data_IF_500706663523
#
_entry.id   IF_500706663523
#
_cell.length_a   1.000
_cell.length_b   1.000
_cell.length_c   1.000
_cell.angle_alpha   90.00
_cell.angle_beta   90.00
_cell.angle_gamma   90.00
#
_symmetry.space_group_name_H-M   'P 1'
#
loop_
_entity.id
_entity.type
_entity.pdbx_description
1 polymer ?
#
# COMPACT_ATOMS: atom_id res chain seq x y z
N UNK A 1 -11.39 -3.24 -19.21
CA UNK A 1 -11.90 -4.81 -18.94
C UNK A 1 -11.04 -5.51 -18.09
N UNK A 2 -11.01 -5.83 -16.87
CA UNK A 2 -10.19 -6.30 -15.75
C UNK A 2 -9.66 -8.07 -16.05
N UNK A 3 -8.46 -8.09 -17.09
CA UNK A 3 -8.54 -9.69 -17.38
C UNK A 3 -6.63 -9.98 -16.95
N UNK A 4 -6.44 -11.24 -16.62
CA UNK A 4 -5.35 -11.52 -16.00
C UNK A 4 -4.72 -12.45 -16.98
N UNK A 5 -4.73 -11.78 -18.43
CA UNK A 5 -3.88 -12.61 -19.68
C UNK A 5 -2.71 -11.95 -19.59
N UNK A 6 -2.09 -11.20 -18.78
CA UNK A 6 -0.32 -10.47 -18.94
C UNK A 6 0.12 -10.79 -17.41
N UNK A 7 -0.91 -10.93 -16.49
CA UNK A 7 -0.62 -10.45 -14.88
C UNK A 7 0.57 -11.36 -14.53
N UNK A 8 1.03 -12.22 -14.92
CA UNK A 8 2.29 -12.98 -14.91
C UNK A 8 3.46 -13.20 -15.31
N UNK A 9 3.17 -12.65 -16.41
CA UNK A 9 4.43 -12.11 -17.01
C UNK A 9 4.90 -10.80 -16.89
N UNK A 10 4.01 -9.85 -16.41
CA UNK A 10 4.15 -8.39 -16.03
C UNK A 10 4.91 -8.61 -14.30
N UNK A 11 4.34 -9.34 -13.75
CA UNK A 11 4.81 -9.81 -12.19
C UNK A 11 6.18 -10.44 -12.30
N UNK A 12 6.57 -11.35 -13.32
CA UNK A 12 7.94 -11.63 -13.18
C UNK A 12 9.38 -10.60 -13.88
N UNK A 13 8.24 -9.22 -14.61
CA UNK A 13 9.35 -8.46 -14.81
C UNK A 13 9.21 -7.10 -13.43
N UNK A 14 8.10 -6.87 -12.88
CA UNK A 14 8.63 -5.83 -11.79
C UNK A 14 8.72 -6.66 -10.06
N UNK A 15 8.62 -7.83 -10.35
CA UNK A 15 9.25 -8.51 -8.86
C UNK A 15 10.32 -8.59 -8.74
N UNK A 16 10.81 -8.21 -7.26
CA UNK A 16 12.17 -8.32 -7.07
C UNK A 16 12.18 -10.23 -6.09
N UNK A 17 13.15 -10.92 -7.45
CA UNK A 17 13.50 -12.64 -6.42
C UNK A 17 14.48 -12.23 -5.77
N UNK A 18 14.17 -12.75 -4.28
CA UNK A 18 15.71 -13.33 -4.07
C UNK A 18 17.10 -13.88 -4.48
N UNK A 19 17.87 -13.72 -4.25
CA UNK A 19 19.18 -14.02 -4.83
C UNK A 19 19.15 -15.83 -4.58
N UNK A 20 19.25 -16.64 -5.81
CA UNK A 20 18.83 -17.72 -5.42
C UNK A 20 17.29 -18.49 -5.81
N UNK A 21 16.82 -17.93 -6.25
CA UNK A 21 15.09 -17.55 -6.15
C UNK A 21 14.79 -17.76 -7.69
N UNK A 22 14.30 -19.20 -8.27
CA UNK A 22 13.76 -18.59 -9.89
C UNK A 22 12.87 -17.39 -10.00
N UNK A 23 12.98 -16.61 -10.98
CA UNK A 23 12.39 -15.92 -11.34
C UNK A 23 10.87 -16.43 -12.13
N UNK A 24 9.92 -17.25 -11.20
CA UNK A 24 8.38 -17.42 -11.36
C UNK A 24 7.38 -16.78 -10.53
N UNK A 25 6.47 -15.94 -10.83
CA UNK A 25 5.51 -15.49 -9.68
C UNK A 25 4.34 -16.34 -9.65
N UNK A 26 4.68 -17.75 -11.17
CA UNK A 26 3.57 -18.65 -10.32
C UNK A 26 3.53 -19.32 -9.43
N UNK A 27 4.70 -19.54 -8.65
CA UNK A 27 5.12 -20.44 -7.67
C UNK A 27 4.14 -19.15 -6.60
N UNK A 28 3.98 -18.17 -6.34
CA UNK A 28 3.47 -17.07 -5.04
C UNK A 28 1.68 -17.94 -5.02
N UNK A 29 1.61 -17.78 -3.74
CA UNK A 29 0.33 -18.52 -3.35
C UNK A 29 -0.92 -17.57 -3.25
N UNK A 30 -0.17 -16.11 -3.74
CA UNK A 30 -1.30 -14.73 -3.67
C UNK A 30 -1.71 -14.97 -4.99
N UNK A 31 -1.09 -15.93 -6.23
CA UNK A 31 -1.78 -15.80 -7.62
C UNK A 31 -3.02 -16.60 -7.51
N UNK A 32 -3.92 -17.58 -6.16
CA UNK A 32 -4.65 -17.94 -6.35
C UNK A 32 -6.03 -17.33 -6.02
N UNK A 33 -5.99 -15.82 -5.60
CA UNK A 33 -6.60 -14.80 -5.60
C UNK A 33 -7.19 -14.12 -6.23
N UNK A 34 -7.57 -14.87 -7.61
CA UNK A 34 -8.09 -14.22 -9.16
C UNK A 34 -8.72 -12.66 -9.16
N UNK A 35 -9.58 -12.30 -8.35
CA UNK A 35 -10.34 -10.98 -8.22
C UNK A 35 -8.67 -10.06 -7.75
N UNK A 36 -8.46 -10.29 -6.93
CA UNK A 36 -7.27 -9.32 -6.35
C UNK A 36 -6.03 -8.90 -7.57
N UNK A 37 -6.42 -10.05 -8.23
CA UNK A 37 -5.09 -10.33 -9.57
C UNK A 37 -5.41 -9.54 -10.40
N UNK A 38 -6.64 -9.41 -10.42
CA UNK A 38 -7.17 -9.18 -12.10
C UNK A 38 -7.59 -7.77 -11.76
N UNK A 39 -7.62 -7.51 -10.74
CA UNK A 39 -7.62 -6.22 -9.76
C UNK A 39 -5.98 -5.02 -9.72
N UNK A 40 -5.11 -5.86 -9.60
CA UNK A 40 -3.65 -5.82 -9.72
C UNK A 40 -2.90 -5.45 -11.08
N UNK A 41 -3.30 -6.58 -11.88
CA UNK A 41 -3.37 -6.43 -13.29
C UNK A 41 -3.63 -5.02 -13.93
N UNK A 42 -5.05 -4.32 -13.76
CA UNK A 42 -5.48 -3.38 -14.59
C UNK A 42 -4.74 -2.08 -13.85
N UNK A 43 -4.46 -2.07 -12.28
CA UNK A 43 -3.55 -1.15 -12.24
C UNK A 43 -2.24 -1.23 -12.45
N UNK A 44 -1.86 -1.95 -13.06
CA UNK A 44 -0.33 -2.40 -13.62
C UNK A 44 -0.21 -2.07 -14.84
N UNK A 45 -2.07 -2.03 -15.91
CA UNK A 45 -1.83 -1.67 -17.09
C UNK A 45 -2.02 -0.10 -16.94
N UNK A 46 -2.65 0.42 -15.67
CA UNK A 46 -3.16 2.11 -16.12
C UNK A 46 -2.18 2.82 -15.57
N UNK A 47 -1.06 2.35 -14.87
CA UNK A 47 0.01 3.14 -14.31
C UNK A 47 1.53 2.86 -15.52
N UNK A 48 1.54 2.12 -16.32
CA UNK A 48 2.02 1.62 -17.24
C UNK A 48 3.33 1.45 -16.35
N UNK A 49 3.70 0.47 -15.32
CA UNK A 49 4.94 0.43 -14.69
C UNK A 49 5.55 -1.02 -16.00
N UNK A 50 4.97 -1.42 -16.64
CA UNK A 50 5.85 -2.14 -18.00
C UNK A 50 6.79 -1.94 -18.86
N UNK A 51 6.43 -0.39 -18.89
CA UNK A 51 6.71 0.36 -20.24
C UNK A 51 8.26 1.03 -19.15
N UNK A 52 8.41 1.53 -18.05
CA UNK A 52 9.76 1.85 -17.69
C UNK A 52 10.89 0.42 -16.79
N UNK A 53 11.43 0.78 -17.83
CA UNK A 53 12.74 -0.35 -17.46
C UNK A 53 13.65 -0.03 -16.25
N UNK A 54 13.52 1.13 -15.56
CA UNK A 54 13.77 1.19 -13.86
C UNK A 54 12.61 1.02 -12.53
N UNK A 55 11.70 0.36 -13.23
CA UNK A 55 10.62 -0.35 -12.58
C UNK A 55 10.74 -2.03 -12.12
N UNK A 56 11.79 -2.63 -12.81
CA UNK A 56 12.11 -4.18 -13.08
C UNK A 56 12.39 -4.69 -12.08
N UNK A 57 12.55 -5.65 -11.52
CA UNK A 57 13.06 -6.08 -10.00
C UNK A 57 12.92 -4.96 -9.09
N UNK A 58 11.91 -4.10 -8.88
CA UNK A 58 11.94 -3.45 -7.42
C UNK A 58 10.67 -3.01 -6.67
N UNK A 59 10.02 -4.13 -7.74
CA UNK A 59 8.31 -4.65 -6.39
C UNK A 59 8.83 -5.71 -5.30
N UNK A 60 7.63 -5.57 -4.44
CA UNK A 60 7.73 -7.05 -4.00
C UNK A 60 5.86 -6.91 -3.69
N UNK A 61 5.09 -8.09 -3.78
CA UNK A 61 3.97 -8.60 -3.40
C UNK A 61 3.92 -8.91 -1.91
N UNK A 62 3.03 -8.00 -1.21
CA UNK A 62 2.55 -8.35 0.11
C UNK A 62 0.72 -8.51 -0.06
N UNK A 63 0.32 -9.62 1.10
CA UNK A 63 -1.21 -9.54 1.36
C UNK A 63 -1.25 -8.91 2.36
N UNK A 64 -2.01 -7.60 2.65
CA UNK A 64 -2.54 -6.83 3.27
C UNK A 64 -3.77 -7.51 4.60
N UNK A 65 -3.00 -8.07 5.67
CA UNK A 65 -4.14 -8.55 6.72
C UNK A 65 -4.84 -7.26 7.00
N UNK A 66 -6.53 -7.05 7.07
CA UNK A 66 -6.43 -6.13 7.50
C UNK A 66 -7.32 -6.47 8.98
N UNK A 67 -7.26 -7.78 9.51
CA UNK A 67 -7.37 -7.83 10.94
C UNK A 67 -6.12 -7.07 11.81
N UNK A 68 -5.28 -7.10 11.69
CA UNK A 68 -3.77 -5.94 12.34
C UNK A 68 -4.57 -4.99 12.55
N UNK A 69 -5.40 -3.90 11.91
CA UNK A 69 -5.61 -2.79 11.93
C UNK A 69 -7.04 -2.64 12.84
N UNK A 70 -7.18 -1.33 13.73
CA UNK A 70 -8.12 -1.22 13.92
C UNK A 70 -9.11 0.04 12.60
N UNK A 71 -10.32 -0.44 12.25
CA UNK A 71 -11.20 -0.35 11.46
C UNK A 71 -11.98 0.85 11.74
N UNK A 72 -11.66 1.91 10.99
CA UNK A 72 -12.51 3.25 11.05
C UNK A 72 -13.10 3.42 9.28
N UNK A 73 -14.28 3.87 10.33
CA UNK A 73 -15.18 4.53 9.13
C UNK A 73 -15.10 5.44 8.49
N UNK A 74 -15.19 6.40 7.64
CA UNK A 74 -15.20 7.58 7.42
C UNK A 74 -15.68 8.84 8.27
N UNK A 75 -16.85 8.62 8.68
CA UNK A 75 -17.39 9.49 9.89
C UNK A 75 -16.71 9.78 11.01
N UNK A 76 -16.05 8.01 11.57
CA UNK A 76 -14.84 8.82 12.79
C UNK A 76 -13.65 9.49 12.15
N UNK A 77 -13.18 9.51 10.99
CA UNK A 77 -12.05 9.42 10.39
C UNK A 77 -12.01 11.28 10.42
N UNK A 78 -13.28 11.39 10.20
CA UNK A 78 -13.57 13.02 10.27
C UNK A 78 -14.04 13.74 11.52
N UNK A 79 -14.37 13.08 12.40
CA UNK A 79 -15.17 13.18 13.80
C UNK A 79 -13.19 13.68 14.77
N UNK A 80 -12.39 12.39 14.21
CA UNK A 80 -11.02 12.48 14.89
C UNK A 80 -10.50 13.46 14.23
N UNK A 81 -10.48 14.02 13.27
CA UNK A 81 -9.88 14.84 12.16
C UNK A 81 -8.25 14.50 11.99
N UNK A 82 -8.38 13.03 11.55
CA UNK A 82 -7.21 12.03 11.57
C UNK A 82 -6.09 12.49 10.44
N UNK A 83 -6.71 12.99 8.88
CA UNK A 83 -5.92 13.69 8.51
C UNK A 83 -6.45 14.43 7.35
N UNK A 84 -5.77 14.92 6.76
CA UNK A 84 -6.63 16.37 5.79
C UNK A 84 -7.50 16.02 4.68
N UNK A 85 -9.03 16.17 5.08
CA UNK A 85 -9.76 15.68 4.33
C UNK A 85 -9.45 16.97 3.07
N UNK A 86 -9.79 16.86 1.52
CA UNK A 86 -9.23 17.49 0.44
C UNK A 86 -10.56 18.87 0.34
N UNK A 87 -11.16 18.48 1.25
CA UNK A 87 -12.84 20.08 1.18
C UNK A 87 -11.88 21.15 2.52
N UNK A 88 -11.08 21.15 3.04
CA UNK A 88 -10.87 22.17 3.92
C UNK A 88 -9.62 22.15 4.21
N UNK A 89 -9.25 22.19 3.27
CA UNK A 89 -7.50 23.18 3.31
C UNK A 89 -6.92 24.61 4.15
N UNK A 90 -8.06 24.62 4.66
CA UNK A 90 -7.66 26.08 5.50
C UNK A 90 -7.46 25.60 6.96
N UNK A 91 -7.81 24.16 7.32
CA UNK A 91 -7.66 23.67 9.05
C UNK A 91 -6.37 22.76 9.04
N UNK A 92 -5.53 23.59 8.35
CA UNK A 92 -3.98 22.11 8.00
C UNK A 92 -3.44 22.10 9.82
N UNK A 93 -3.37 23.19 10.66
CA UNK A 93 -2.99 22.86 12.19
C UNK A 93 -3.73 22.20 13.07
N UNK A 94 -4.81 21.89 12.51
CA UNK A 94 -6.22 21.11 13.38
C UNK A 94 -5.96 19.24 13.52
N UNK A 95 -4.79 18.60 12.55
CA UNK A 95 -5.30 17.58 12.18
C UNK A 95 -4.05 16.43 13.52
N UNK A 96 -4.83 15.53 13.54
CA UNK A 96 -3.99 14.80 14.53
C UNK A 96 -2.52 14.58 13.76
N UNK A 97 -2.79 14.35 12.91
CA UNK A 97 -1.20 13.73 11.89
C UNK A 97 -0.48 15.08 11.96
N UNK A 98 -1.13 16.25 11.78
CA UNK A 98 -0.04 17.56 11.76
C UNK A 98 0.45 17.79 13.20
N UNK A 99 -0.29 17.62 14.22
CA UNK A 99 -0.14 17.98 15.62
C UNK A 99 1.43 16.82 15.98
N UNK A 100 1.17 15.86 15.38
CA UNK A 100 2.17 14.58 15.83
C UNK A 100 3.25 14.88 15.00
N UNK A 101 3.37 15.15 13.65
CA UNK A 101 4.34 15.42 12.34
C UNK A 101 5.57 16.67 12.86
N UNK A 102 6.46 15.70 13.73
CA UNK A 102 7.77 16.46 14.20
C UNK A 102 9.00 15.88 13.17
N UNK A 103 8.56 14.79 12.24
CA UNK A 103 9.65 14.53 11.65
C UNK A 103 10.59 15.26 10.46
N UNK A 104 11.87 15.30 10.70
CA UNK A 104 12.78 15.29 10.00
C UNK A 104 12.78 15.67 8.46
N UNK A 105 12.80 14.49 8.44
CA UNK A 105 13.14 13.58 6.97
C UNK A 105 11.35 12.89 6.00
N UNK A 106 11.49 13.97 4.91
CA UNK A 106 10.38 13.35 3.98
C UNK A 106 9.75 11.68 4.31
N UNK A 107 10.80 10.76 4.26
CA UNK A 107 10.36 9.46 4.52
C UNK A 107 9.62 9.21 5.88
N UNK A 108 10.16 9.82 6.97
CA UNK A 108 9.46 10.04 8.60
C UNK A 108 8.24 10.34 8.30
N UNK A 109 7.96 11.82 7.68
CA UNK A 109 6.75 12.45 7.73
C UNK A 109 5.52 11.04 6.96
N UNK A 110 5.81 10.33 5.80
CA UNK A 110 5.51 9.58 5.14
C UNK A 110 5.00 7.82 5.88
N UNK A 111 5.83 7.77 7.13
CA UNK A 111 6.03 6.26 7.95
C UNK A 111 4.77 7.12 8.76
N UNK A 112 4.78 7.92 9.29
CA UNK A 112 4.11 8.85 10.54
C UNK A 112 2.77 8.97 10.21
N UNK A 113 2.22 8.99 8.75
CA UNK A 113 1.27 9.52 8.06
C UNK A 113 0.64 8.09 8.01
N UNK A 114 1.21 6.84 7.46
CA UNK A 114 0.90 5.69 7.60
C UNK A 114 0.17 5.00 8.96
N UNK A 115 1.08 5.10 9.90
CA UNK A 115 1.09 4.43 11.27
C UNK A 115 -0.23 5.72 11.57
N UNK A 116 -0.92 6.36 11.65
CA UNK A 116 -1.73 7.23 12.09
C UNK A 116 -3.50 6.38 11.70
N UNK A 117 -2.82 6.26 10.27
CA UNK A 117 -4.25 5.79 9.20
C UNK A 117 -4.25 3.64 9.63
N UNK A 118 -3.26 3.64 10.40
CA UNK A 118 -3.33 1.87 10.66
C UNK A 118 -2.66 1.48 11.89
N UNK A 119 -3.78 2.21 12.92
CA UNK A 119 -3.70 2.04 14.03
C UNK A 119 -3.14 0.13 14.16
N UNK A 120 -2.29 -0.34 15.32
CA UNK A 120 -2.46 -1.55 15.42
C UNK A 120 -3.44 -2.04 16.50
N UNK A 121 -3.68 -3.72 16.19
CA UNK A 121 -4.84 -4.64 17.55
C UNK A 121 -3.37 -5.02 18.39
N UNK A 122 -2.84 -5.45 18.00
CA UNK A 122 -1.90 -5.95 18.76
C UNK A 122 -0.80 -5.82 19.82
N UNK A 123 -1.33 -5.84 21.35
CA UNK A 123 -0.67 -5.48 22.32
C UNK A 123 1.00 -5.63 22.52
N UNK A 124 1.44 -6.58 21.93
CA UNK A 124 2.49 -7.04 21.99
C UNK A 124 3.59 -6.06 21.17
N UNK A 125 3.18 -5.79 20.12
CA UNK A 125 3.54 -4.72 19.35
C UNK A 125 3.72 -3.07 19.72
N UNK A 126 2.37 -3.17 20.45
CA UNK A 126 2.53 -1.64 20.81
C UNK A 126 2.86 -1.51 22.40
N UNK A 127 3.14 -2.53 23.21
CA UNK A 127 3.63 -2.41 24.59
C UNK A 127 5.55 -2.51 24.49
#
# INVERSE_FOLDING_TARGET
EFSMENAIEDLNKLIKFKEGQQANANVLPQIKWMHAMAALAAAIKYLELCTDSDNFGQFRIETMDHGRFVHLDTAAVNALSICYNNNNIQNSNRTLSSLLDRCRTSHGHRLLNQWVKQPLKDINIIS
#
